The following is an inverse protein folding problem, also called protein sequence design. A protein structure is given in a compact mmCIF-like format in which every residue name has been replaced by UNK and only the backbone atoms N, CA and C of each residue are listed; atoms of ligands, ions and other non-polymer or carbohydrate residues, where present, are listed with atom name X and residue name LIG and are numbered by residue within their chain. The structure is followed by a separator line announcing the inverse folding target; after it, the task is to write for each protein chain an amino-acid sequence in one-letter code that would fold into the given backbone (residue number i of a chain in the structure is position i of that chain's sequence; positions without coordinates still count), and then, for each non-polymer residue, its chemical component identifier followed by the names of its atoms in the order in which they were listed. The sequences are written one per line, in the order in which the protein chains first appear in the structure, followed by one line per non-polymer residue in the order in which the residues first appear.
data_IF_574645790408
#
_entry.id   IF_574645790408
#
_cell.length_a   1.000
_cell.length_b   1.000
_cell.length_c   1.000
_cell.angle_alpha   90.00
_cell.angle_beta   90.00
_cell.angle_gamma   90.00
#
_symmetry.space_group_name_H-M   'P 1'
#
loop_
_entity.id
_entity.type
_entity.pdbx_description
1 polymer ?
#
# COMPACT_ATOMS: atom_id res chain seq x y z
N UNK A 1 15.13 -4.65 5.69
CA UNK A 1 14.68 -3.17 6.44
C UNK A 1 15.78 -2.85 6.90
N UNK A 2 15.79 -1.57 7.91
CA UNK A 2 17.04 -1.12 8.21
C UNK A 2 17.80 -1.93 9.16
N UNK A 3 17.51 -2.99 9.62
CA UNK A 3 18.11 -4.20 10.98
C UNK A 3 18.85 -4.99 9.92
N UNK A 4 18.45 -5.08 8.73
CA UNK A 4 19.00 -6.25 8.13
C UNK A 4 20.19 -5.73 7.00
N UNK A 5 20.18 -4.26 6.80
CA UNK A 5 21.12 -3.48 6.14
C UNK A 5 22.34 -3.37 7.51
N UNK A 6 22.08 -3.03 9.02
CA UNK A 6 22.57 -3.14 9.75
C UNK A 6 23.81 -3.72 9.86
N UNK A 7 23.19 -5.41 9.71
CA UNK A 7 23.94 -7.03 9.82
C UNK A 7 25.17 -6.58 8.39
N UNK A 8 25.17 -6.36 7.75
CA UNK A 8 25.32 -5.75 6.55
C UNK A 8 24.74 -6.89 4.99
N UNK A 9 23.57 -7.10 5.45
CA UNK A 9 22.57 -8.19 4.39
C UNK A 9 22.45 -6.85 2.81
N UNK A 10 23.29 -7.31 2.14
CA UNK A 10 22.89 -7.07 0.45
C UNK A 10 21.22 -7.43 0.32
N UNK A 11 20.62 -6.33 -0.39
CA UNK A 11 19.60 -6.41 -0.92
C UNK A 11 19.19 -7.53 -1.89
N UNK A 12 18.47 -8.71 -2.02
CA UNK A 12 18.21 -10.15 -2.67
C UNK A 12 17.88 -9.55 -3.65
N UNK A 13 17.74 -8.41 -4.31
CA UNK A 13 16.45 -7.60 -5.62
C UNK A 13 17.78 -6.70 -5.86
N UNK A 14 17.57 -6.75 -7.47
CA UNK A 14 18.07 -5.81 -8.34
C UNK A 14 16.98 -5.16 -9.08
N UNK A 15 17.04 -3.78 -8.75
CA UNK A 15 15.74 -3.07 -9.56
C UNK A 15 16.38 -2.02 -11.33
N UNK A 16 15.51 -2.62 -12.17
CA UNK A 16 15.92 -1.76 -13.31
C UNK A 16 14.77 -1.37 -14.04
N UNK A 17 14.51 -0.13 -13.73
CA UNK A 17 12.85 0.69 -14.22
C UNK A 17 11.90 -0.20 -13.29
N UNK A 18 11.26 -0.77 -14.09
CA UNK A 18 9.37 -1.74 -13.57
C UNK A 18 10.11 -3.09 -13.82
N UNK A 19 11.29 -3.52 -13.89
CA UNK A 19 12.08 -4.54 -13.84
C UNK A 19 12.42 -5.35 -12.53
N UNK A 20 12.30 -6.09 -11.68
CA UNK A 20 12.59 -6.74 -10.45
C UNK A 20 13.49 -8.30 -10.84
N UNK A 21 14.54 -8.44 -10.51
CA UNK A 21 15.80 -9.32 -10.93
C UNK A 21 16.20 -9.95 -9.62
N UNK A 22 16.29 -11.35 -9.32
CA UNK A 22 16.70 -11.65 -7.99
C UNK A 22 18.84 -11.58 -8.86
N UNK A 23 18.83 -11.49 -7.19
CA UNK A 23 20.81 -11.45 -6.82
C UNK A 23 21.05 -12.82 -7.45
N UNK A 24 22.07 -13.51 -8.37
CA UNK A 24 22.43 -14.63 -8.06
C UNK A 24 23.43 -15.04 -6.91
N UNK A 25 23.98 -14.18 -6.43
CA UNK A 25 24.82 -13.98 -5.19
C UNK A 25 23.95 -14.67 -3.68
N UNK A 26 22.65 -14.14 -3.67
CA UNK A 26 22.29 -14.32 -2.33
C UNK A 26 21.94 -15.50 -2.66
N UNK A 27 21.76 -16.28 -4.21
CA UNK A 27 20.72 -17.56 -4.15
C UNK A 27 21.79 -18.82 -4.27
N UNK A 28 23.08 -18.37 -4.20
CA UNK A 28 23.71 -19.14 -4.11
C UNK A 28 24.26 -19.22 -2.29
N UNK A 29 24.43 -18.12 -1.75
CA UNK A 29 24.59 -18.20 -0.53
C UNK A 29 23.22 -18.62 0.44
N UNK A 30 21.84 -18.75 -0.04
CA UNK A 30 20.82 -19.68 0.41
C UNK A 30 20.69 -21.05 0.05
N UNK A 31 21.68 -21.33 -0.65
CA UNK A 31 21.61 -22.92 -1.38
C UNK A 31 20.00 -23.12 -2.21
N UNK A 32 19.66 -22.14 -3.08
CA UNK A 32 18.51 -21.79 -3.76
C UNK A 32 18.40 -22.05 -5.22
N UNK A 33 17.37 -22.71 -5.70
CA UNK A 33 17.89 -23.14 -6.72
C UNK A 33 17.89 -22.19 -8.05
N UNK A 34 19.14 -22.96 -8.99
CA UNK A 34 19.62 -21.75 -9.79
C UNK A 34 18.89 -20.88 -10.77
N UNK A 35 17.76 -21.87 -11.20
CA UNK A 35 16.30 -21.23 -12.12
C UNK A 35 16.20 -19.86 -11.42
N UNK A 36 16.09 -19.46 -10.04
CA UNK A 36 15.71 -18.35 -9.74
C UNK A 36 16.74 -17.25 -10.20
N UNK A 37 17.88 -17.74 -10.74
CA UNK A 37 18.53 -16.39 -10.72
C UNK A 37 18.88 -15.57 -12.12
N UNK A 38 18.21 -16.47 -12.88
CA UNK A 38 17.49 -16.30 -14.25
C UNK A 38 15.87 -15.54 -14.33
N UNK A 39 15.01 -15.26 -12.94
CA UNK A 39 13.77 -14.83 -12.84
C UNK A 39 13.79 -13.30 -12.86
N UNK A 40 13.00 -12.93 -14.09
CA UNK A 40 12.91 -11.31 -13.81
C UNK A 40 11.26 -11.06 -13.86
N UNK A 41 10.81 -10.33 -12.75
CA UNK A 41 9.55 -10.15 -13.17
C UNK A 41 9.62 -8.48 -13.36
N UNK A 42 8.42 -8.60 -14.57
CA UNK A 42 7.83 -7.19 -15.15
C UNK A 42 6.77 -6.81 -13.98
N UNK A 43 6.24 -5.19 -13.58
CA UNK A 43 5.59 -4.66 -13.11
C UNK A 43 4.84 -3.24 -13.98
N UNK A 44 4.38 -3.02 -13.60
CA UNK A 44 3.68 -1.42 -13.76
C UNK A 44 4.56 -0.17 -13.32
N UNK A 45 4.91 -0.65 -12.02
CA UNK A 45 5.76 0.43 -11.22
C UNK A 45 6.72 -0.55 -10.07
N UNK A 46 7.91 -0.11 -10.09
CA UNK A 46 8.91 -1.10 -8.35
C UNK A 46 9.21 0.14 -8.02
N UNK A 47 9.05 0.27 -6.83
CA UNK A 47 9.69 1.20 -5.62
C UNK A 47 11.05 0.48 -5.09
N UNK A 48 12.05 1.35 -4.66
CA UNK A 48 13.30 1.12 -4.05
C UNK A 48 13.21 1.74 -2.86
N UNK A 49 14.03 1.30 -1.81
CA UNK A 49 14.36 2.45 -1.10
C UNK A 49 14.72 3.44 -0.93
N UNK A 50 14.64 4.52 -1.77
CA UNK A 50 14.28 6.15 -1.78
C UNK A 50 13.00 6.35 -2.11
N UNK A 51 12.24 5.70 -2.26
CA UNK A 51 10.96 5.86 -2.75
C UNK A 51 9.99 6.60 -1.36
N UNK A 52 9.83 7.19 -1.76
CA UNK A 52 8.54 7.93 -0.43
C UNK A 52 7.15 7.56 -0.43
N UNK A 53 6.16 7.37 0.58
CA UNK A 53 4.73 6.78 0.38
C UNK A 53 4.06 7.49 0.11
N UNK A 54 4.76 8.93 -0.07
CA UNK A 54 4.02 10.21 -1.23
C UNK A 54 4.04 9.74 -2.97
N UNK A 55 4.94 9.63 -3.13
CA UNK A 55 5.57 8.95 -4.32
C UNK A 55 4.65 7.90 -4.97
N UNK A 56 4.55 6.72 -4.13
CA UNK A 56 3.86 5.74 -4.00
C UNK A 56 2.23 6.20 -4.78
N UNK A 57 1.81 7.26 -3.78
CA UNK A 57 0.26 7.47 -3.88
C UNK A 57 0.14 8.14 -5.20
N UNK A 58 1.21 8.99 -5.40
CA UNK A 58 0.88 9.88 -7.14
C UNK A 58 0.69 8.61 -8.30
N UNK A 59 1.91 7.41 -7.96
CA UNK A 59 1.68 6.96 -9.04
C UNK A 59 1.12 5.93 -9.16
N UNK A 60 0.05 5.34 -7.57
CA UNK A 60 -0.79 4.06 -8.07
C UNK A 60 -2.03 4.90 -7.66
N UNK A 61 -2.15 5.58 -7.23
CA UNK A 61 -3.70 6.09 -6.77
C UNK A 61 -4.21 7.22 -6.95
N UNK A 62 -3.40 8.27 -7.14
CA UNK A 62 -3.50 9.46 -7.16
C UNK A 62 -4.49 9.92 -8.77
N UNK A 63 -3.87 8.91 -10.01
CA UNK A 63 -4.88 8.63 -11.05
C UNK A 63 -6.22 7.84 -11.00
N UNK A 64 -6.59 7.71 -9.91
CA UNK A 64 -8.11 6.77 -9.74
C UNK A 64 -9.49 8.27 -9.51
N UNK A 65 -8.65 9.05 -8.40
CA UNK A 65 -9.30 9.89 -8.00
C UNK A 65 -10.58 10.63 -9.08
N UNK A 66 -10.24 11.23 -10.06
CA UNK A 66 -11.06 11.89 -11.29
C UNK A 66 -12.15 10.54 -11.29
N UNK A 67 -12.16 9.62 -11.44
CA UNK A 67 -12.55 8.63 -11.93
C UNK A 67 -13.61 8.00 -10.97
N UNK A 68 -13.19 8.15 -9.51
CA UNK A 68 -13.66 8.17 -8.28
C UNK A 68 -14.84 8.86 -8.08
N UNK A 69 -14.75 10.58 -8.17
CA UNK A 69 -15.40 11.43 -8.44
C UNK A 69 -16.41 11.52 -9.48
N UNK A 70 -15.90 10.73 -10.42
CA UNK A 70 -17.54 10.28 -11.70
C UNK A 70 -18.19 9.21 -11.13
N UNK A 71 -18.25 8.68 -9.93
CA UNK A 71 -18.76 7.22 -9.43
C UNK A 71 -17.97 6.23 -9.74
N UNK A 72 -16.55 5.75 -9.92
CA UNK A 72 -16.21 4.80 -10.66
C UNK A 72 -16.07 4.23 -9.21
N UNK A 73 -15.84 2.95 -8.70
CA UNK A 73 -15.36 2.53 -7.83
C UNK A 73 -13.50 2.36 -7.87
N UNK A 74 -12.86 2.15 -6.87
CA UNK A 74 -11.52 2.02 -6.56
C UNK A 74 -11.23 1.49 -5.70
N UNK A 75 -10.25 -0.01 -5.77
CA UNK A 75 -9.97 -0.79 -4.43
C UNK A 75 -8.20 -0.49 -4.82
N UNK A 76 -7.85 -0.45 -3.68
CA UNK A 76 -6.39 -0.48 -3.56
C UNK A 76 -5.92 -1.11 -2.30
N UNK A 77 -4.83 -2.37 -2.69
CA UNK A 77 -4.64 -3.51 -1.96
C UNK A 77 -2.88 -3.65 -1.67
N UNK A 78 -2.73 -3.81 -0.23
CA UNK A 78 -1.20 -4.16 -0.12
C UNK A 78 -1.41 -5.64 0.33
N UNK A 79 -0.33 -6.49 -0.71
CA UNK A 79 0.01 -7.67 -0.30
C UNK A 79 1.28 -8.00 0.07
N UNK A 80 1.93 -8.90 0.79
CA UNK A 80 2.72 -9.36 0.78
C UNK A 80 3.42 -10.28 2.42
N UNK A 81 4.33 -10.18 2.75
CA UNK A 81 4.39 -11.22 3.80
C UNK A 81 4.64 -10.44 4.98
N UNK A 82 4.58 -11.15 6.28
CA UNK A 82 4.33 -10.17 7.96
C UNK A 82 5.69 -9.10 7.41
N UNK A 83 5.75 -8.36 8.05
CA UNK A 83 6.82 -7.63 8.15
C UNK A 83 7.27 -6.75 7.06
N UNK A 84 6.91 -7.14 5.75
CA UNK A 84 6.93 -6.44 4.39
C UNK A 84 6.79 -5.20 4.45
N UNK A 85 6.34 -4.28 5.18
CA UNK A 85 5.69 -2.52 5.28
C UNK A 85 4.22 -2.21 4.25
N UNK A 86 3.33 -3.95 4.53
CA UNK A 86 1.83 -3.65 4.57
C UNK A 86 1.58 -2.24 5.08
N UNK A 87 1.24 -2.68 6.13
CA UNK A 87 0.96 -1.41 7.20
C UNK A 87 1.19 -0.35 7.22
N UNK A 88 2.93 0.08 7.58
CA UNK A 88 3.47 1.25 6.74
C UNK A 88 3.31 1.73 5.45
N UNK A 89 2.97 1.20 4.56
CA UNK A 89 2.53 1.67 2.95
C UNK A 89 1.11 2.45 3.51
N UNK A 90 -0.25 1.16 3.95
CA UNK A 90 -1.39 1.97 3.80
C UNK A 90 -1.69 3.17 5.05
N UNK A 91 -1.17 2.74 6.41
CA UNK A 91 -1.32 3.60 7.43
C UNK A 91 -0.52 4.74 8.06
N UNK A 92 0.80 4.78 7.14
CA UNK A 92 1.63 5.01 7.71
C UNK A 92 2.68 5.37 8.96
N UNK A 93 3.46 5.43 9.38
CA UNK A 93 4.04 5.68 10.83
C UNK A 93 4.01 6.76 11.80
N UNK A 94 3.02 7.07 12.50
CA UNK A 94 2.68 8.08 13.19
C UNK A 94 3.84 8.56 14.17
N UNK A 95 4.32 7.00 14.63
CA UNK A 95 5.37 7.30 15.72
C UNK A 95 7.18 7.91 15.34
N UNK A 96 7.57 7.56 13.83
CA UNK A 96 8.74 7.78 13.06
C UNK A 96 8.23 9.03 12.86
N UNK A 97 9.99 9.81 13.43
CA UNK A 97 10.25 11.16 13.00
C UNK A 97 10.84 10.94 11.60
N UNK A 98 9.91 12.19 10.64
CA UNK A 98 9.99 12.03 9.11
C UNK A 98 8.97 10.74 8.36
N UNK A 99 8.98 9.89 9.08
CA UNK A 99 7.66 9.00 8.38
C UNK A 99 6.89 10.18 7.74
N UNK A 100 5.87 10.06 6.40
CA UNK A 100 5.13 10.60 5.91
C UNK A 100 3.87 9.70 5.90
N UNK A 101 2.88 10.47 5.49
CA UNK A 101 1.23 10.18 5.85
C UNK A 101 1.44 8.52 5.08
N UNK A 102 0.47 7.64 5.45
CA UNK A 102 -0.30 6.03 4.81
C UNK A 102 -0.88 6.77 3.39
N UNK A 103 -0.99 5.63 2.43
CA UNK A 103 -1.73 6.19 1.27
C UNK A 103 -3.30 6.43 1.77
N UNK A 104 -3.58 6.12 2.97
CA UNK A 104 -5.09 6.06 3.39
C UNK A 104 -5.08 7.91 3.53
N UNK A 105 -3.97 8.40 4.55
CA UNK A 105 -4.76 9.56 5.35
C UNK A 105 -4.58 10.10 3.49
N UNK A 106 -3.36 10.11 2.88
CA UNK A 106 -3.05 11.28 1.44
C UNK A 106 -4.46 11.14 0.58
N UNK A 107 -5.67 9.69 0.29
CA UNK A 107 -6.55 9.27 -0.37
C UNK A 107 -7.45 10.34 0.28
N UNK A 108 -7.49 10.72 1.61
CA UNK A 108 -8.87 11.36 2.17
C UNK A 108 -8.69 12.53 1.79
N UNK A 109 -7.73 13.03 2.55
CA UNK A 109 -7.05 15.19 1.77
C UNK A 109 -6.98 14.96 0.56
N UNK A 110 -6.78 14.09 -0.66
CA UNK A 110 -7.15 14.39 -1.92
C UNK A 110 -8.53 14.46 -2.12
N UNK A 111 -9.32 13.60 -1.17
CA UNK A 111 -10.63 13.24 -2.02
C UNK A 111 -11.58 14.81 -1.04
N UNK A 112 -11.03 15.26 0.18
CA UNK A 112 -11.29 16.44 0.61
C UNK A 112 -11.14 17.49 0.09
N UNK A 113 -9.51 17.60 -0.70
CA UNK A 113 -9.21 18.69 -1.38
C UNK A 113 -10.24 18.96 -2.45
N UNK A 114 -10.23 18.28 -3.13
CA UNK A 114 -11.23 17.92 -4.60
C UNK A 114 -12.49 18.46 -4.73
N UNK A 115 -13.34 18.08 -3.29
CA UNK A 115 -14.62 18.51 -2.72
C UNK A 115 -14.31 20.07 -2.33
N UNK A 116 -13.71 20.73 -1.78
CA UNK A 116 -13.66 21.50 -1.41
C UNK A 116 -13.48 21.90 -2.76
N UNK A 117 -13.14 22.06 -3.36
CA UNK A 117 -12.53 23.04 -4.88
C UNK A 117 -14.22 22.98 -5.81
N UNK A 118 -14.82 21.70 -5.34
CA UNK A 118 -16.11 21.28 -6.43
C UNK A 118 -16.89 22.07 -5.70
N UNK A 119 -17.22 23.10 -4.66
CA UNK A 119 -18.47 23.43 -3.40
C UNK A 119 -19.33 24.26 -4.00
N UNK A 120 -18.83 25.02 -5.10
CA UNK A 120 -19.77 26.08 -5.84
C UNK A 120 -20.37 25.21 -6.95
N UNK A 121 -20.06 24.35 -7.53
CA UNK A 121 -20.82 23.01 -8.60
C UNK A 121 -21.75 22.58 -7.90
N UNK A 122 -21.29 21.30 -7.32
CA UNK A 122 -21.52 19.89 -7.07
C UNK A 122 -22.11 19.77 -4.75
N UNK A 123 -22.54 19.41 -4.59
CA UNK A 123 -22.58 18.68 -3.61
C UNK A 123 -22.34 17.49 -3.69
N UNK A 124 -21.92 16.66 -2.24
CA UNK A 124 -20.64 15.65 -1.91
C UNK A 124 -21.69 14.91 -1.09
N UNK A 125 -21.64 13.84 -0.45
CA UNK A 125 -21.56 13.41 0.86
C UNK A 125 -20.99 12.17 1.22
N UNK A 126 -19.80 12.23 2.04
CA UNK A 126 -19.03 11.53 2.11
C UNK A 126 -19.18 10.27 3.57
N UNK A 127 -18.95 9.52 3.42
CA UNK A 127 -18.93 7.90 4.36
C UNK A 127 -18.11 7.45 4.45
N UNK A 128 -17.56 7.44 5.59
CA UNK A 128 -16.22 5.71 5.97
C UNK A 128 -16.83 4.76 6.82
N UNK A 129 -16.02 3.81 6.45
CA UNK A 129 -16.06 2.93 7.05
C UNK A 129 -14.90 2.25 7.88
N UNK A 130 -14.38 1.58 8.68
CA UNK A 130 -13.30 1.04 8.54
C UNK A 130 -13.49 -0.44 9.65
N UNK A 131 -13.09 -1.62 8.64
CA UNK A 131 -13.48 -2.97 8.82
C UNK A 131 -12.08 -3.66 9.27
N UNK A 132 -11.93 -4.58 10.28
CA UNK A 132 -11.57 -5.77 10.50
C UNK A 132 -11.72 -7.02 10.19
N UNK A 133 -11.19 -7.86 9.07
CA UNK A 133 -11.66 -8.94 8.68
C UNK A 133 -10.99 -10.02 9.62
N UNK A 134 -10.95 -10.92 10.35
CA UNK A 134 -10.38 -11.67 11.33
C UNK A 134 -11.10 -12.79 11.63
N UNK A 135 -10.43 -13.96 11.26
CA UNK A 135 -11.03 -15.63 12.12
C UNK A 135 -12.75 -15.64 10.92
N UNK A 136 -13.01 -15.20 9.54
CA UNK A 136 -14.29 -14.73 8.92
C UNK A 136 -15.18 -14.15 9.72
N UNK A 137 -14.28 -12.91 10.96
CA UNK A 137 -15.39 -12.44 11.51
C UNK A 137 -15.17 -10.83 11.31
N UNK A 138 -16.28 -10.10 10.50
CA UNK A 138 -15.99 -8.95 10.54
C UNK A 138 -16.83 -7.96 11.99
N UNK A 139 -15.24 -7.09 12.23
CA UNK A 139 -15.03 -6.49 12.78
C UNK A 139 -15.28 -4.88 12.85
N UNK A 140 -16.58 -3.88 13.41
CA UNK A 140 -16.20 -2.50 13.26
C UNK A 140 -15.34 -1.70 13.92
N UNK A 141 -13.83 -1.28 13.56
CA UNK A 141 -12.95 -0.27 14.12
C UNK A 141 -13.41 0.72 14.40
N UNK A 142 -14.29 1.49 14.09
CA UNK A 142 -14.81 2.73 14.13
C UNK A 142 -15.99 2.27 15.70
N UNK A 143 -16.50 1.67 15.67
CA UNK A 143 -18.05 1.29 17.05
C UNK A 143 -16.90 0.43 17.87
N UNK A 144 -16.09 0.67 19.00
CA UNK A 144 -16.02 -0.50 19.79
C UNK A 144 -17.19 -0.81 20.19
N UNK A 145 -17.28 -2.26 20.23
CA UNK A 145 -18.36 -3.42 20.86
C UNK A 145 -19.33 -3.86 20.11
N UNK A 146 -18.91 -3.53 18.52
CA UNK A 146 -18.92 -3.81 17.41
C UNK A 146 -18.77 -5.36 16.86
N UNK A 147 -18.67 -6.12 17.35
CA UNK A 147 -17.79 -7.53 16.78
C UNK A 147 -18.76 -8.08 16.21
N UNK A 148 -18.17 -9.44 15.36
CA UNK A 148 -18.81 -10.57 14.31
C UNK A 148 -20.46 -9.68 13.52
N UNK A 149 -20.20 -8.60 12.59
CA UNK A 149 -21.20 -8.16 12.29
C UNK A 149 -21.78 -9.30 11.27
N UNK A 150 -22.77 -9.64 11.23
CA UNK A 150 -23.06 -10.62 9.64
C UNK A 150 -23.31 -9.54 8.47
N UNK A 151 -22.34 -10.57 7.60
CA UNK A 151 -22.62 -10.36 6.32
C UNK A 151 -23.97 -10.56 5.77
N UNK A 152 -24.39 -9.79 4.35
CA UNK A 152 -25.88 -9.96 4.59
C UNK A 152 -25.57 -10.05 2.81
N UNK A 153 -25.93 -10.72 1.57
CA UNK A 153 -25.72 -11.10 0.46
C UNK A 153 -27.48 -9.88 0.00
N UNK A 154 -27.21 -9.39 -1.28
CA UNK A 154 -28.49 -8.72 -1.40
C UNK A 154 -28.79 -9.04 -2.75
#
# INVERSE_FOLDING_TARGET
SPLETSRGEQSAWLIRGTVLKVRREVLQREGRADWLADSEYAFNAVFGDDTSTSDVYARVAANALPAVMHGVNCTLLAYGQTNSGKTFTMLGDAAAVGAGPGLITLAIEDVLRHVAAARAVRRYRLRLSCLEVYHEQCNDLLAPGRSNLKLYER
#
